data_IF_639185463685
#
_entry.id   IF_639185463685
#
_cell.length_a   1.000
_cell.length_b   1.000
_cell.length_c   1.000
_cell.angle_alpha   90.00
_cell.angle_beta   90.00
_cell.angle_gamma   90.00
#
_symmetry.space_group_name_H-M   'P 1'
#
loop_
_entity.id
_entity.type
_entity.pdbx_description
1 polymer ?
#
# COMPACT_ATOMS: atom_id res chain seq x y z
N UNK A 1 46.17 -4.06 -8.78
CA UNK A 1 44.97 -4.14 -9.18
C UNK A 1 43.88 -4.04 -8.64
N UNK A 2 43.25 -2.81 -8.40
CA UNK A 2 42.25 -3.08 -7.03
C UNK A 2 40.72 -2.83 -7.75
N UNK A 3 40.07 -4.10 -7.32
CA UNK A 3 39.47 -4.86 -7.49
C UNK A 3 37.86 -3.59 -6.95
N UNK A 4 37.21 -3.19 -7.69
CA UNK A 4 36.29 -2.09 -7.74
C UNK A 4 35.00 -3.22 -7.02
N UNK A 5 34.37 -3.46 -5.72
CA UNK A 5 33.42 -3.54 -5.31
C UNK A 5 32.57 -3.03 -5.61
N UNK A 6 31.93 -2.94 -6.65
CA UNK A 6 30.50 -2.21 -7.17
C UNK A 6 29.70 -2.58 -5.89
N UNK A 7 29.12 -2.40 -4.97
CA UNK A 7 27.96 -2.99 -4.54
C UNK A 7 27.19 -2.31 -5.38
N UNK A 8 26.07 -3.16 -5.88
CA UNK A 8 24.58 -2.67 -6.63
C UNK A 8 23.66 -2.90 -5.34
N UNK A 9 23.90 -1.79 -5.05
CA UNK A 9 22.48 -1.02 -4.01
C UNK A 9 21.05 -1.14 -4.73
N UNK A 10 21.05 -2.54 -4.29
CA UNK A 10 19.60 -3.29 -4.65
C UNK A 10 18.63 -1.94 -4.08
N UNK A 11 18.65 -0.89 -4.14
CA UNK A 11 17.08 0.04 -3.71
C UNK A 11 16.21 -0.81 -3.43
N UNK A 12 16.08 -1.86 -2.51
CA UNK A 12 14.55 -1.97 -2.31
C UNK A 12 13.53 -1.33 -1.32
N UNK A 13 13.05 -0.28 -1.95
CA UNK A 13 12.26 0.47 -1.32
C UNK A 13 10.47 -0.23 -1.20
N UNK A 14 9.95 0.55 0.15
CA UNK A 14 9.01 0.22 0.54
C UNK A 14 7.78 0.15 -0.10
N UNK A 15 6.95 -0.65 0.10
CA UNK A 15 5.41 -0.73 -0.56
C UNK A 15 5.00 -0.21 0.04
N UNK A 16 3.72 0.85 -0.17
CA UNK A 16 2.99 1.79 0.85
C UNK A 16 1.73 1.64 -0.49
N UNK A 17 0.60 0.93 -0.22
CA UNK A 17 -0.46 0.49 -0.78
C UNK A 17 -1.27 2.06 -1.03
N UNK A 18 -2.27 2.17 -2.26
CA UNK A 18 -3.60 2.93 -1.91
C UNK A 18 -4.49 1.86 -2.65
N UNK A 19 -5.52 1.88 -2.93
CA UNK A 19 -6.99 2.01 -3.29
C UNK A 19 -8.33 2.64 -3.32
N UNK A 20 -9.16 2.31 -3.83
CA UNK A 20 -10.49 2.83 -3.70
C UNK A 20 -11.55 1.44 -3.10
N UNK A 21 -12.84 2.51 -2.62
CA UNK A 21 -14.04 1.76 -2.75
C UNK A 21 -14.95 2.59 -3.01
N UNK A 22 -15.80 1.36 -3.26
CA UNK A 22 -17.09 2.12 -4.41
C UNK A 22 -17.73 2.93 -3.74
N UNK A 23 -18.20 2.77 -1.88
CA UNK A 23 -19.02 3.96 -1.52
C UNK A 23 -18.11 4.22 0.00
N UNK A 24 -18.85 5.36 0.92
CA UNK A 24 -18.51 5.28 2.06
C UNK A 24 -19.08 4.80 2.82
N UNK A 25 -19.89 3.74 2.49
CA UNK A 25 -21.39 2.97 3.18
C UNK A 25 -20.77 1.29 2.56
N UNK A 26 -20.61 0.33 3.79
CA UNK A 26 -20.22 -0.77 3.99
C UNK A 26 -21.14 -1.48 4.69
N UNK A 27 -21.30 -2.49 3.94
CA UNK A 27 -22.65 -3.56 4.92
C UNK A 27 -21.17 -4.57 5.50
N UNK A 28 -21.12 -4.16 6.80
CA UNK A 28 -20.80 -5.23 7.46
C UNK A 28 -21.39 -6.70 7.82
N UNK A 29 -20.48 -7.75 7.68
CA UNK A 29 -21.00 -8.56 7.75
C UNK A 29 -20.09 -9.47 8.61
N UNK A 30 -19.37 -8.95 10.32
CA UNK A 30 -19.12 -9.65 11.44
C UNK A 30 -17.44 -9.76 11.19
N UNK A 31 -16.16 -9.17 10.62
CA UNK A 31 -15.15 -9.68 10.76
C UNK A 31 -13.99 -8.44 10.66
N UNK A 32 -14.03 -7.74 9.90
CA UNK A 32 -13.38 -7.07 8.99
C UNK A 32 -13.32 -5.60 9.18
N UNK A 33 -14.08 -5.03 10.21
CA UNK A 33 -14.05 -3.66 10.73
C UNK A 33 -12.89 -4.00 11.89
N UNK A 34 -12.02 -3.12 11.96
CA UNK A 34 -11.42 -2.39 13.31
C UNK A 34 -12.02 -0.98 12.74
N UNK A 35 -12.57 -0.76 14.40
CA UNK A 35 -12.93 0.64 14.13
C UNK A 35 -12.28 1.18 15.68
N UNK A 36 -11.60 2.28 15.51
CA UNK A 36 -11.24 2.77 16.61
C UNK A 36 -12.17 3.22 17.94
N UNK A 37 -13.64 2.74 17.92
CA UNK A 37 -14.30 3.16 18.73
C UNK A 37 -15.42 1.90 19.32
N UNK A 38 -15.11 2.06 20.27
CA UNK A 38 -16.04 0.58 20.73
C UNK A 38 -17.63 0.04 20.70
N UNK A 39 -17.34 -0.86 19.61
CA UNK A 39 -18.81 -1.02 18.90
C UNK A 39 -18.90 -2.38 19.35
N UNK A 40 -19.31 -2.68 20.75
CA UNK A 40 -20.07 -4.43 20.96
C UNK A 40 -20.77 -5.00 19.88
N UNK A 41 -20.00 -6.10 18.89
CA UNK A 41 -20.99 -6.67 18.34
C UNK A 41 -21.58 -7.76 18.69
N UNK A 42 -23.00 -7.60 18.86
CA UNK A 42 -23.75 -8.96 19.42
C UNK A 42 -25.04 -8.99 18.36
N UNK A 43 -24.34 -10.07 17.06
CA UNK A 43 -25.95 -10.21 16.57
C UNK A 43 -25.55 -10.35 15.12
N UNK A 44 -26.09 -11.30 14.54
CA UNK A 44 -25.76 -11.81 12.95
C UNK A 44 -26.38 -10.80 11.64
N UNK A 45 -26.81 -9.00 12.41
CA UNK A 45 -27.25 -8.27 11.36
C UNK A 45 -26.41 -7.54 10.58
N UNK A 46 -26.52 -7.65 9.15
CA UNK A 46 -25.39 -6.79 8.46
C UNK A 46 -26.07 -5.63 8.82
N UNK A 47 -24.94 -4.85 9.31
CA UNK A 47 -24.88 -3.19 9.62
C UNK A 47 -24.26 -2.65 8.64
N UNK A 48 -25.33 -1.53 8.18
CA UNK A 48 -24.59 -0.40 7.45
C UNK A 48 -23.69 0.37 7.60
N UNK A 49 -22.44 0.30 8.00
CA UNK A 49 -21.37 1.69 8.51
C UNK A 49 -21.00 2.69 7.31
N UNK A 50 -21.35 4.15 7.95
CA UNK A 50 -20.47 5.03 7.35
C UNK A 50 -18.65 5.76 7.57
N UNK A 51 -18.18 5.20 6.31
CA UNK A 51 -17.29 5.50 7.00
C UNK A 51 -16.59 7.23 6.97
N UNK A 52 -15.17 7.56 7.86
CA UNK A 52 -15.49 8.81 7.91
C UNK A 52 -13.69 8.92 7.55
N UNK A 53 -13.16 10.11 7.61
CA UNK A 53 -11.85 10.03 7.11
C UNK A 53 -11.09 10.16 8.55
N UNK A 54 -9.98 9.25 8.57
CA UNK A 54 -9.29 8.49 9.41
C UNK A 54 -10.00 7.60 9.98
N UNK A 55 -10.52 6.51 9.76
CA UNK A 55 -11.10 5.60 10.18
C UNK A 55 -10.60 4.47 9.52
N UNK A 56 -10.41 2.79 10.49
CA UNK A 56 -9.28 2.41 9.91
C UNK A 56 -10.57 0.74 9.44
N UNK A 57 -9.93 0.28 8.11
CA UNK A 57 -10.67 -1.14 7.81
C UNK A 57 -9.87 -2.28 7.32
N UNK A 58 -10.14 -3.61 7.67
CA UNK A 58 -9.39 -4.60 7.03
C UNK A 58 -10.23 -5.15 5.75
N UNK A 59 -9.07 -4.64 4.56
CA UNK A 59 -9.17 -5.52 3.46
C UNK A 59 -8.11 -6.33 2.80
N UNK A 60 -8.34 -7.70 2.75
CA UNK A 60 -7.33 -9.13 2.36
C UNK A 60 -6.17 -8.68 3.69
N UNK A 61 -4.97 -9.58 3.14
CA UNK A 61 -4.22 -9.54 3.95
C UNK A 61 -2.50 -9.52 3.24
N UNK A 62 -1.65 -9.73 3.48
CA UNK A 62 -0.45 -9.53 3.46
C UNK A 62 0.81 -11.14 4.36
N UNK A 63 1.20 -12.18 3.88
CA UNK A 63 2.03 -12.64 4.60
C UNK A 63 1.49 -12.53 5.63
N UNK A 64 0.10 -13.41 6.01
CA UNK A 64 -0.68 -13.70 7.05
C UNK A 64 -0.70 -12.41 7.92
N UNK A 65 -0.75 -11.52 7.92
CA UNK A 65 -0.80 -10.24 8.69
C UNK A 65 -2.28 -9.52 7.78
N UNK A 66 -3.61 -9.08 8.55
CA UNK A 66 -4.18 -8.26 7.80
C UNK A 66 -3.82 -7.21 7.51
N UNK A 67 -4.36 -6.63 6.03
CA UNK A 67 -3.64 -5.20 5.88
C UNK A 67 -4.69 -4.08 6.52
N UNK A 68 -4.45 -3.27 6.87
CA UNK A 68 -5.09 -2.42 7.81
C UNK A 68 -5.18 -1.18 6.92
N UNK A 69 -6.41 -0.64 6.09
CA UNK A 69 -6.33 0.68 5.48
C UNK A 69 -6.88 1.60 6.47
N UNK A 70 -6.33 2.70 6.22
CA UNK A 70 -6.79 4.21 6.66
C UNK A 70 -7.54 5.05 5.58
N UNK A 71 -9.08 5.27 5.83
CA UNK A 71 -9.41 6.59 4.90
C UNK A 71 -9.06 7.87 4.67
N UNK A 72 -8.84 8.17 3.97
CA UNK A 72 -7.99 9.58 4.06
C UNK A 72 -9.16 10.50 3.45
N UNK A 73 -9.71 10.33 2.36
CA UNK A 73 -10.39 10.85 1.50
C UNK A 73 -12.27 10.03 1.26
N UNK A 74 -13.65 10.85 1.52
CA UNK A 74 -14.64 10.36 1.10
C UNK A 74 -14.88 11.37 0.64
N UNK A 75 -16.17 10.62 -0.36
CA UNK A 75 -16.76 11.29 -1.92
C UNK A 75 -17.71 10.12 -2.82
N UNK A 76 -17.19 10.63 -4.21
CA UNK A 76 -17.89 9.81 -4.64
C UNK A 76 -17.45 8.30 -5.22
N UNK A 77 -15.65 8.07 -4.39
CA UNK A 77 -15.28 6.86 -4.58
C UNK A 77 -13.95 7.22 -2.85
N UNK A 78 -14.01 6.42 -1.93
CA UNK A 78 -13.53 5.82 -1.21
C UNK A 78 -12.38 6.16 -0.78
N UNK A 79 -11.27 7.10 -0.84
CA UNK A 79 -9.67 6.71 -0.88
C UNK A 79 -9.28 6.00 0.37
N UNK A 80 -8.44 4.76 0.44
CA UNK A 80 -8.07 4.10 1.39
C UNK A 80 -6.78 4.08 0.85
N UNK A 81 -5.71 3.74 2.00
CA UNK A 81 -4.16 4.08 2.50
C UNK A 81 -3.41 3.20 3.54
N UNK A 82 -2.75 2.37 3.14
CA UNK A 82 -2.27 1.31 4.16
C UNK A 82 -1.76 2.06 5.29
N UNK A 83 -2.42 1.40 6.46
CA UNK A 83 -1.46 1.22 7.35
C UNK A 83 -0.33 1.63 7.74
N UNK A 84 0.17 0.95 7.15
CA UNK A 84 1.50 0.16 7.13
C UNK A 84 2.20 -0.18 6.08
N UNK A 85 3.75 0.06 6.06
CA UNK A 85 4.55 0.00 4.70
C UNK A 85 4.21 -1.90 4.65
N UNK A 86 3.95 -2.62 3.79
CA UNK A 86 3.75 -3.91 3.93
C UNK A 86 5.08 -5.02 3.12
N UNK A 87 5.95 -4.24 2.32
CA UNK A 87 7.09 -5.18 2.25
C UNK A 87 8.06 -3.96 0.77
N UNK A 88 9.14 -4.64 0.73
CA UNK A 88 10.28 -4.35 -0.22
C UNK A 88 9.88 -4.97 -1.14
N UNK A 89 10.12 -3.75 -1.53
CA UNK A 89 10.13 -4.64 -3.91
C UNK A 89 10.54 -3.44 -4.19
N UNK A 90 11.39 -3.78 -5.45
CA UNK A 90 12.23 -2.95 -6.68
C UNK A 90 11.02 -2.47 -7.55
N UNK A 91 11.24 -0.79 -7.51
CA UNK A 91 10.20 -0.29 -8.52
C UNK A 91 10.29 -0.82 -10.08
N UNK A 92 11.51 -1.23 -10.32
CA UNK A 92 12.06 -1.73 -11.64
C UNK A 92 13.63 -2.56 -11.27
N UNK A 93 12.99 -4.15 -11.59
CA UNK A 93 13.89 -5.24 -11.05
C UNK A 93 14.95 -5.16 -12.19
N UNK A 94 15.34 -4.40 -12.85
CA UNK A 94 16.35 -4.14 -14.47
C UNK A 94 17.29 -4.63 -13.90
N UNK A 95 18.16 -5.42 -14.34
CA UNK A 95 19.54 -5.79 -13.87
C UNK A 95 21.00 -5.15 -14.42
N UNK A 96 20.47 -4.05 -15.30
CA UNK A 96 21.30 -2.92 -15.81
C UNK A 96 21.39 -1.62 -14.64
N UNK A 97 20.49 -1.54 -13.48
CA UNK A 97 20.10 -0.20 -13.13
C UNK A 97 19.60 0.81 -13.42
N UNK A 98 19.39 0.69 -14.88
CA UNK A 98 18.79 1.71 -15.94
C UNK A 98 17.34 1.39 -15.68
N UNK A 99 16.95 1.32 -14.83
CA UNK A 99 15.49 1.29 -14.19
C UNK A 99 14.15 2.55 -14.75
N UNK A 100 12.86 2.04 -15.29
CA UNK A 100 12.60 2.82 -15.67
C UNK A 100 11.60 3.79 -14.42
N UNK A 101 11.95 5.32 -14.69
CA UNK A 101 10.74 6.09 -13.60
C UNK A 101 9.25 5.85 -13.77
N UNK A 102 9.06 5.52 -14.62
CA UNK A 102 7.38 5.47 -15.55
C UNK A 102 7.03 4.43 -14.27
N UNK A 103 6.03 4.87 -13.80
CA UNK A 103 5.50 4.24 -13.04
C UNK A 103 4.19 3.44 -13.98
N UNK A 104 3.89 3.92 -14.76
CA UNK A 104 2.34 3.15 -15.37
C UNK A 104 3.48 1.99 -16.84
N UNK A 105 4.68 2.32 -16.92
CA UNK A 105 5.48 0.72 -17.32
C UNK A 105 5.83 -0.09 -16.35
N UNK A 106 6.03 -0.13 -15.15
CA UNK A 106 7.10 -0.32 -14.01
C UNK A 106 6.43 -1.59 -13.83
N UNK A 107 7.32 -2.81 -13.61
CA UNK A 107 7.23 -4.14 -13.52
C UNK A 107 6.49 -4.27 -12.03
N UNK A 108 6.52 -3.43 -10.74
CA UNK A 108 5.95 -2.87 -10.25
C UNK A 108 4.20 -2.85 -9.56
N UNK A 109 4.06 -1.76 -10.70
CA UNK A 109 2.84 -1.64 -11.33
C UNK A 109 1.49 -2.91 -11.84
N UNK A 110 2.50 -4.03 -12.33
CA UNK A 110 2.05 -5.15 -12.72
C UNK A 110 1.74 -6.10 -12.17
N UNK A 111 2.68 -6.29 -11.08
CA UNK A 111 3.20 -6.60 -10.02
C UNK A 111 1.36 -6.57 -8.79
N UNK A 112 1.51 -5.55 -8.55
CA UNK A 112 0.36 -4.80 -7.79
C UNK A 112 -1.13 -5.42 -8.28
N UNK A 113 -1.01 -5.28 -9.63
CA UNK A 113 -2.56 -5.83 -10.07
C UNK A 113 -2.77 -6.45 -10.73
N UNK A 114 -1.57 -8.24 -10.58
CA UNK A 114 -1.59 -9.24 -10.96
C UNK A 114 -1.86 -10.01 -9.83
N UNK A 115 -2.93 -11.25 -10.22
CA UNK A 115 -3.43 -12.76 -9.46
C UNK A 115 -2.37 -13.34 -9.32
N UNK A 116 -1.31 -13.37 -10.21
CA UNK A 116 0.39 -13.93 -9.59
C UNK A 116 1.46 -13.26 -8.42
N UNK A 117 0.68 -12.02 -8.44
CA UNK A 117 1.75 -10.90 -7.79
C UNK A 117 0.91 -10.40 -6.27
N UNK A 118 0.47 -9.11 -6.09
CA UNK A 118 -0.30 -8.62 -4.71
C UNK A 118 -1.58 -9.56 -4.41
N UNK A 119 -2.26 -9.00 -5.52
CA UNK A 119 -3.90 -9.30 -5.96
C UNK A 119 -4.52 -10.90 -5.85
N UNK A 120 -3.22 -11.69 -5.43
CA UNK A 120 -3.09 -13.07 -5.32
C UNK A 120 -4.16 -13.43 -4.31
N UNK A 121 -5.16 -14.82 -4.63
CA UNK A 121 -6.40 -15.21 -3.40
C UNK A 121 -5.79 -15.49 -2.58
N UNK A 122 -4.65 -15.73 -2.00
CA UNK A 122 -4.28 -15.22 -0.56
C UNK A 122 -3.89 -14.79 0.53
N UNK A 123 -3.89 -13.42 -0.56
CA UNK A 123 -3.95 -11.72 0.01
C UNK A 123 -5.13 -11.26 -0.09
N UNK A 124 -5.94 -11.61 -1.58
CA UNK A 124 -7.36 -11.30 -1.18
C UNK A 124 -8.38 -12.36 -1.71
N UNK A 125 -9.54 -12.03 -1.09
CA UNK A 125 -10.43 -13.23 -1.21
C UNK A 125 -11.54 -12.18 -2.50
N UNK A 126 -12.68 -13.22 -3.03
CA UNK A 126 -13.08 -12.48 -3.91
C UNK A 126 -14.19 -11.21 -3.26
N UNK A 127 -14.38 -11.73 -1.80
CA UNK A 127 -14.74 -10.42 -1.28
C UNK A 127 -14.35 -9.18 -1.43
N UNK A 128 -13.22 -9.53 -0.79
CA UNK A 128 -12.10 -8.12 -0.50
C UNK A 128 -11.97 -7.59 -1.80
N UNK A 129 -11.92 -7.88 -2.97
CA UNK A 129 -11.70 -7.42 -4.16
C UNK A 129 -13.06 -6.68 -4.76
N UNK A 130 -14.43 -8.12 -4.21
CA UNK A 130 -15.49 -7.05 -4.52
C UNK A 130 -15.62 -5.78 -3.72
N UNK A 131 -15.35 -5.53 -3.00
CA UNK A 131 -14.99 -3.99 -2.29
C UNK A 131 -13.97 -2.64 -2.73
N UNK A 132 -13.18 -3.76 -3.47
CA UNK A 132 -12.05 -2.36 -4.34
C UNK A 132 -12.86 -2.01 -5.44
N UNK A 133 -12.23 -0.78 -5.95
CA UNK A 133 -13.04 0.17 -7.46
C UNK A 133 -11.58 0.19 -7.79
N UNK A 134 -11.53 0.50 -9.15
CA UNK A 134 -10.38 0.66 -9.96
C UNK A 134 -10.08 2.21 -10.40
N UNK A 135 -8.44 2.84 -9.89
CA UNK A 135 -8.33 4.02 -9.98
C UNK A 135 -8.76 4.76 -11.87
N UNK A 136 -8.39 5.61 -12.01
CA UNK A 136 -8.51 6.17 -13.92
C UNK A 136 -7.71 5.21 -14.40
N UNK A 137 -6.70 4.41 -13.62
CA UNK A 137 -5.48 3.91 -14.99
C UNK A 137 -6.06 2.10 -15.02
N UNK A 138 -7.13 1.81 -14.33
CA UNK A 138 -7.86 0.37 -13.84
C UNK A 138 -7.06 -0.14 -13.32
N UNK A 139 -5.92 0.26 -11.81
CA UNK A 139 -5.69 -0.02 -10.92
C UNK A 139 -6.46 -0.28 -10.12
N UNK A 140 -6.23 -1.36 -9.69
CA UNK A 140 -6.86 -1.84 -8.14
C UNK A 140 -6.39 -1.49 -7.01
N UNK A 141 -4.92 -1.50 -6.80
CA UNK A 141 -4.38 -1.68 -5.77
C UNK A 141 -2.99 -0.16 -6.77
N UNK A 142 -2.73 1.00 -6.05
CA UNK A 142 -1.51 1.47 -6.79
C UNK A 142 -0.67 3.09 -5.78
N UNK A 143 0.42 3.16 -6.19
CA UNK A 143 0.80 3.77 -5.01
C UNK A 143 0.52 5.41 -5.34
N UNK A 144 0.93 6.03 -4.19
CA UNK A 144 0.28 7.53 -4.00
C UNK A 144 1.16 8.53 -5.04
N UNK A 145 0.39 9.25 -5.50
CA UNK A 145 1.01 10.55 -6.82
C UNK A 145 1.83 11.47 -5.69
N UNK A 146 2.83 12.13 -5.80
CA UNK A 146 3.22 13.18 -5.02
C UNK A 146 2.27 14.53 -4.65
N UNK A 147 0.96 14.52 -5.33
CA UNK A 147 -0.03 15.69 -5.56
C UNK A 147 -1.13 14.66 -4.62
N UNK A 148 -1.40 13.67 -4.27
CA UNK A 148 -1.94 13.23 -3.40
C UNK A 148 -1.45 13.09 -2.18
N UNK A 149 -0.10 13.10 -1.99
CA UNK A 149 0.60 13.44 -0.72
C UNK A 149 0.55 14.81 -0.04
N UNK A 150 0.38 15.59 -1.49
CA UNK A 150 0.37 17.14 -0.48
C UNK A 150 -0.76 17.51 0.46
N UNK A 151 -1.93 16.31 0.07
CA UNK A 151 -3.07 16.68 0.60
C UNK A 151 -3.36 15.98 1.49
N UNK A 152 -2.57 14.96 2.11
CA UNK A 152 -2.40 14.46 3.55
C UNK A 152 -1.30 14.60 4.41
N UNK A 153 -1.53 15.00 5.77
CA UNK A 153 -0.54 15.53 6.94
C UNK A 153 0.50 14.75 6.44
N UNK A 154 1.93 16.00 7.46
CA UNK A 154 2.84 15.36 7.54
C UNK A 154 2.83 13.95 8.07
N UNK A 155 2.19 14.06 9.55
CA UNK A 155 2.40 12.98 10.53
C UNK A 155 1.55 11.53 9.68
N UNK A 156 0.27 11.65 8.25
CA UNK A 156 -0.35 10.91 8.04
C UNK A 156 0.64 10.14 7.05
N UNK A 157 1.92 10.99 6.30
CA UNK A 157 2.29 10.44 5.48
C UNK A 157 3.54 9.63 6.15
N UNK A 158 4.17 9.33 7.23
CA UNK A 158 4.83 8.64 7.91
C UNK A 158 4.37 7.45 7.97
N UNK A 159 5.28 6.76 7.24
CA UNK A 159 4.39 4.70 8.08
C UNK A 159 5.82 3.94 8.88
N UNK A 160 5.32 3.26 9.32
CA UNK A 160 5.95 2.63 9.82
C UNK A 160 5.86 0.84 9.45
N UNK A 161 7.20 -0.13 9.01
CA UNK A 161 6.65 -1.29 8.23
C UNK A 161 6.15 -2.25 9.00
N UNK A 162 5.20 -3.07 8.70
CA UNK A 162 4.96 -4.28 9.32
C UNK A 162 5.54 -5.00 9.90
N UNK A 163 5.41 -5.94 11.00
CA UNK A 163 6.39 -6.97 11.47
C UNK A 163 7.67 -8.20 10.40
N UNK A 164 5.96 -8.42 9.62
CA UNK A 164 6.66 -9.28 8.23
C UNK A 164 7.72 -8.30 7.37
N UNK A 165 7.73 -7.02 7.17
CA UNK A 165 8.29 -6.20 6.49
C UNK A 165 9.74 -6.28 7.21
N UNK A 166 9.63 -6.03 8.62
CA UNK A 166 11.34 -6.21 9.13
C UNK A 166 11.86 -7.70 9.16
N UNK A 167 11.03 -8.65 9.15
CA UNK A 167 11.59 -9.71 8.94
C UNK A 167 12.01 -10.34 7.24
N UNK A 168 11.18 -9.78 6.68
CA UNK A 168 12.02 -9.66 5.52
C UNK A 168 12.84 -8.98 5.36
N UNK A 169 13.46 -7.76 5.93
CA UNK A 169 14.37 -7.36 5.58
C UNK A 169 16.03 -7.66 5.34
N UNK A 170 16.47 -8.15 4.78
CA UNK A 170 17.76 -9.03 4.45
C UNK A 170 18.90 -8.00 4.66
N UNK A 171 18.77 -6.20 4.55
CA UNK A 171 19.13 -5.17 4.24
C UNK A 171 19.53 -4.57 5.84
N UNK A 172 18.96 -4.75 6.50
CA UNK A 172 18.79 -4.80 8.11
C UNK A 172 18.43 -3.02 7.84
N UNK A 173 17.59 -2.47 6.91
CA UNK A 173 17.20 -1.12 6.91
C UNK A 173 16.46 -0.70 7.72
N UNK A 174 15.43 -1.42 8.08
CA UNK A 174 13.65 -0.86 8.72
C UNK A 174 14.11 -1.62 10.51
N UNK A 175 14.96 -2.49 10.70
CA UNK A 175 15.07 -2.18 12.70
C UNK A 175 15.74 -1.63 12.94
N UNK A 176 16.44 -0.01 12.43
CA UNK A 176 16.69 0.85 13.13
C UNK A 176 15.65 2.31 12.67
N UNK A 177 14.58 2.04 12.11
CA UNK A 177 14.00 3.20 11.53
C UNK A 177 12.85 2.42 12.22
N UNK A 178 12.20 3.92 12.49
CA UNK A 178 10.80 4.39 13.37
C UNK A 178 9.59 3.97 11.72
N UNK A 179 10.25 5.18 10.91
CA UNK A 179 9.66 5.52 10.04
C UNK A 179 10.57 5.22 8.53
N UNK A 180 9.54 4.59 7.39
CA UNK A 180 10.09 3.84 6.09
C UNK A 180 9.30 5.05 4.81
N UNK A 181 11.04 5.19 4.18
CA UNK A 181 10.61 5.96 2.93
C UNK A 181 9.75 4.93 2.12
N UNK A 182 8.63 5.35 0.79
CA UNK A 182 8.08 4.71 0.25
C UNK A 182 8.38 5.28 -1.46
N UNK A 183 8.03 3.98 -2.01
CA UNK A 183 7.37 4.34 -3.66
C UNK A 183 6.64 5.63 -3.96
N UNK A 184 6.57 6.47 -4.86
CA UNK A 184 5.29 7.26 -5.28
C UNK A 184 5.60 6.78 -7.40
N UNK A 185 4.11 7.26 -7.72
CA UNK A 185 3.94 6.75 -9.03
C UNK A 185 4.68 8.31 -9.84
N UNK A 186 4.85 9.57 -8.99
CA UNK A 186 5.32 10.31 -9.76
C UNK A 186 6.87 10.07 -9.85
N UNK A 187 7.34 10.56 -11.58
CA UNK A 187 8.70 10.38 -11.85
C UNK A 187 9.18 11.30 -11.21
N UNK A 188 10.83 10.65 -10.51
CA UNK A 188 11.70 11.78 -10.23
C UNK A 188 12.15 12.49 -11.37
N UNK A 189 12.01 14.45 -10.97
CA UNK A 189 12.37 15.01 -12.13
C UNK A 189 13.84 14.94 -11.75
N UNK A 190 14.55 14.97 -13.62
CA UNK A 190 16.09 14.81 -14.21
C UNK A 190 16.46 15.93 -13.35
N UNK A 191 16.38 16.94 -12.78
CA UNK A 191 17.56 17.66 -11.67
C UNK A 191 17.61 17.53 -10.64
N UNK A 192 17.00 15.84 -9.69
CA UNK A 192 17.52 15.43 -8.38
C UNK A 192 18.46 14.38 -8.65
N UNK A 193 19.85 14.77 -10.05
CA UNK A 193 20.92 14.15 -9.45
C UNK A 193 21.79 14.83 -8.71
N UNK A 194 21.61 14.14 -7.74
CA UNK A 194 22.69 14.53 -6.19
C UNK A 194 23.83 13.38 -5.63
#
# INVERSE_FOLDING_TARGET
MKKAFRAAAIAAILLFALTFIGSAKIKSTSAHLLFSSSVSVGGNESREVTLKSGDRIAIGSYLGEPIVWRVIETGGKTLLMSEKVLCFRAFDPSEDGIGSSDYLASPLRAWLNSESGFLNPENFSEFDLSLISPDRNGDLIFLPSKDMLKNISAADRRRSPTEQCIKNDTSRYLTLRKYCWYWTSSPVSTNQRA
#
